data_IF_911398162879
#
_entry.id   IF_911398162879
#
_cell.length_a   1.000
_cell.length_b   1.000
_cell.length_c   1.000
_cell.angle_alpha   90.00
_cell.angle_beta   90.00
_cell.angle_gamma   90.00
#
_symmetry.space_group_name_H-M   'P 1'
#
loop_
_entity.id
_entity.type
_entity.pdbx_description
1 polymer ?
#
# COMPACT_ATOMS: atom_id res chain seq x y z
N UNK A 1 -4.67 31.41 -59.87
CA UNK A 1 -5.46 30.44 -59.57
C UNK A 1 -5.20 29.41 -59.04
N UNK A 2 -3.57 29.01 -59.52
CA UNK A 2 -2.58 28.19 -59.18
C UNK A 2 -1.95 28.17 -58.18
N UNK A 3 -1.12 29.00 -58.21
CA UNK A 3 -0.41 29.42 -57.04
C UNK A 3 -1.05 29.83 -55.47
N UNK A 4 -2.28 30.46 -55.80
CA UNK A 4 -3.28 30.23 -54.09
C UNK A 4 -3.70 29.11 -53.52
N UNK A 5 -4.05 27.97 -54.44
CA UNK A 5 -3.90 27.03 -54.16
C UNK A 5 -3.21 26.00 -53.81
N UNK A 6 -1.89 26.17 -54.27
CA UNK A 6 -0.35 25.86 -53.78
C UNK A 6 -0.28 26.43 -52.28
N UNK A 7 -0.53 27.58 -52.01
CA UNK A 7 -0.09 27.97 -50.61
C UNK A 7 -1.04 27.21 -49.92
N UNK A 8 -2.42 27.77 -50.11
CA UNK A 8 -3.37 26.79 -49.25
C UNK A 8 -2.85 25.33 -49.11
N UNK A 9 -2.06 24.20 -50.17
CA UNK A 9 -1.91 23.12 -49.69
C UNK A 9 -0.40 22.85 -48.86
N UNK A 10 0.34 24.19 -49.23
CA UNK A 10 1.65 23.78 -47.86
C UNK A 10 0.92 24.01 -46.64
N UNK A 11 -0.07 24.99 -46.50
CA UNK A 11 -0.25 25.41 -45.30
C UNK A 11 -0.98 24.28 -44.30
N UNK A 12 -2.16 23.32 -45.18
CA UNK A 12 -3.02 22.23 -44.89
C UNK A 12 -1.74 21.36 -44.36
N UNK A 13 -0.57 21.12 -45.23
CA UNK A 13 0.89 20.26 -45.01
C UNK A 13 0.98 20.74 -43.36
N UNK A 14 1.72 22.02 -43.09
CA UNK A 14 2.13 22.26 -41.76
C UNK A 14 1.52 22.36 -40.77
N UNK A 15 0.05 22.39 -40.97
CA UNK A 15 -0.72 22.13 -40.04
C UNK A 15 -0.81 21.30 -39.55
N UNK A 16 -0.91 19.87 -40.32
CA UNK A 16 -0.80 18.21 -39.64
C UNK A 16 0.19 17.75 -39.22
N UNK A 17 1.42 18.27 -39.54
CA UNK A 17 3.09 18.20 -39.45
C UNK A 17 2.76 18.24 -38.10
N UNK A 18 2.18 19.58 -37.55
CA UNK A 18 2.72 20.22 -36.26
C UNK A 18 1.54 19.60 -35.37
N UNK A 19 0.42 18.82 -35.76
CA UNK A 19 -0.46 18.17 -34.75
C UNK A 19 0.33 16.77 -34.50
N UNK A 20 0.60 16.24 -35.62
CA UNK A 20 1.14 15.57 -35.37
C UNK A 20 2.72 15.21 -34.36
N UNK A 21 3.48 16.08 -34.25
CA UNK A 21 4.46 16.55 -33.76
C UNK A 21 4.29 16.56 -32.16
N UNK A 22 2.59 17.48 -32.12
CA UNK A 22 2.42 17.61 -30.55
C UNK A 22 1.81 15.99 -30.12
N UNK A 23 0.81 15.31 -31.49
CA UNK A 23 0.20 14.32 -30.79
C UNK A 23 1.15 13.22 -30.51
N UNK A 24 2.88 12.71 -31.16
CA UNK A 24 3.70 12.28 -30.78
C UNK A 24 4.75 13.01 -29.60
N UNK A 25 5.13 14.22 -29.46
CA UNK A 25 5.63 14.87 -28.27
C UNK A 25 4.68 14.55 -26.89
N UNK A 26 3.48 14.33 -26.86
CA UNK A 26 2.38 14.28 -25.83
C UNK A 26 2.77 12.66 -25.29
N UNK A 27 2.84 11.58 -26.68
CA UNK A 27 2.74 10.11 -26.57
C UNK A 27 3.83 9.87 -25.47
N UNK A 28 4.93 10.32 -26.49
CA UNK A 28 6.31 9.99 -26.24
C UNK A 28 6.85 10.72 -24.56
N UNK A 29 6.19 11.66 -23.85
CA UNK A 29 6.38 12.07 -22.69
C UNK A 29 5.74 11.31 -22.12
N UNK A 30 4.81 10.48 -22.28
CA UNK A 30 3.25 9.90 -21.62
C UNK A 30 4.44 8.42 -21.31
N UNK A 31 5.14 8.14 -22.02
CA UNK A 31 5.67 6.77 -22.27
C UNK A 31 6.68 7.06 -21.50
N UNK A 32 7.65 8.23 -21.59
CA UNK A 32 8.70 8.54 -20.58
C UNK A 32 8.54 8.82 -18.85
N UNK A 33 7.46 8.70 -18.51
CA UNK A 33 7.02 8.88 -16.98
C UNK A 33 8.11 7.36 -16.53
N UNK A 34 8.92 7.34 -16.03
CA UNK A 34 9.20 5.61 -15.19
C UNK A 34 7.97 5.17 -14.52
N UNK A 35 7.63 3.72 -14.74
CA UNK A 35 6.89 3.18 -13.99
C UNK A 35 7.36 3.32 -12.46
N UNK A 36 6.81 4.33 -11.38
CA UNK A 36 7.34 4.65 -10.42
C UNK A 36 7.47 3.68 -9.38
N UNK A 37 6.35 2.59 -9.77
CA UNK A 37 6.34 1.72 -8.74
C UNK A 37 6.75 0.50 -9.31
N UNK A 38 6.96 -0.90 -8.82
CA UNK A 38 7.34 -2.37 -8.90
C UNK A 38 6.37 -3.04 -8.26
N UNK A 39 5.56 -3.88 -9.05
CA UNK A 39 4.95 -4.90 -8.42
C UNK A 39 5.44 -6.08 -8.34
N UNK A 40 5.79 -6.81 -6.80
CA UNK A 40 6.40 -7.31 -6.27
C UNK A 40 5.93 -8.60 -6.34
N UNK A 41 4.41 -8.70 -6.11
CA UNK A 41 3.51 -10.10 -6.13
C UNK A 41 2.81 -9.25 -5.84
N UNK A 42 1.11 -10.55 -5.87
CA UNK A 42 -0.03 -10.60 -5.47
C UNK A 42 -0.81 -10.84 -3.63
N UNK A 43 -1.35 -9.89 -3.00
CA UNK A 43 -1.94 -10.35 -1.95
C UNK A 43 -2.44 -11.95 -1.91
N UNK A 44 -2.06 -13.20 -1.16
CA UNK A 44 -2.67 -14.30 -1.45
C UNK A 44 -4.00 -13.94 -0.14
N UNK A 45 -4.70 -15.05 -0.86
CA UNK A 45 -6.50 -14.97 -0.59
C UNK A 45 -5.75 -15.21 0.67
N UNK A 46 -7.27 -14.38 1.83
CA UNK A 46 -7.14 -14.79 3.45
C UNK A 46 -8.87 -14.57 3.43
N UNK A 47 -8.92 -14.89 4.43
CA UNK A 47 -9.85 -14.44 5.67
C UNK A 47 -9.79 -14.27 7.15
N UNK A 48 -9.88 -13.71 7.54
CA UNK A 48 -9.75 -14.09 9.08
C UNK A 48 -10.49 -12.82 10.05
N UNK A 49 -10.66 -12.70 10.93
CA UNK A 49 -11.21 -12.30 11.93
C UNK A 49 -10.59 -10.61 12.31
N UNK A 50 -11.55 -9.74 12.37
CA UNK A 50 -11.15 -8.70 12.88
C UNK A 50 -11.64 -8.23 14.51
N UNK A 51 -11.46 -6.79 15.02
CA UNK A 51 -11.41 -6.90 15.79
C UNK A 51 -13.17 -6.44 16.44
N UNK A 52 -14.26 -5.89 15.62
CA UNK A 52 -15.32 -6.26 15.12
C UNK A 52 -15.88 -7.45 15.38
N UNK A 53 -15.14 -8.12 15.43
CA UNK A 53 -15.78 -9.94 15.49
C UNK A 53 -15.96 -10.27 13.52
N UNK A 54 -15.88 -9.39 13.45
CA UNK A 54 -16.08 -9.44 11.74
C UNK A 54 -15.27 -10.42 10.83
N UNK A 55 -15.62 -11.16 9.67
CA UNK A 55 -14.79 -11.90 8.89
C UNK A 55 -14.40 -10.82 7.83
N UNK A 56 -13.18 -10.62 7.32
CA UNK A 56 -12.71 -9.89 6.34
C UNK A 56 -11.60 -10.64 5.93
N UNK A 57 -11.87 -10.54 4.26
CA UNK A 57 -10.49 -10.85 3.68
C UNK A 57 -10.24 -9.79 2.51
N UNK A 58 -9.27 -10.70 2.06
CA UNK A 58 -8.68 -9.84 1.02
C UNK A 58 -9.71 -8.66 -0.61
N UNK A 59 -10.92 -9.40 -0.72
CA UNK A 59 -11.36 -8.89 -1.09
C UNK A 59 -12.39 -7.78 -1.22
N UNK A 60 -12.57 -7.57 0.21
CA UNK A 60 -12.86 -6.52 0.98
C UNK A 60 -12.40 -5.37 0.79
N UNK A 61 -10.74 -5.63 0.32
CA UNK A 61 -10.10 -4.21 0.24
C UNK A 61 -10.12 -3.62 -1.30
N UNK A 62 -10.79 -4.89 -2.33
CA UNK A 62 -10.68 -4.43 -3.58
C UNK A 62 -11.07 -3.46 -3.98
N UNK A 63 -10.13 -2.74 -4.97
CA UNK A 63 -10.32 -0.98 -5.41
C UNK A 63 -10.26 0.20 -4.61
N UNK A 64 -9.53 -0.81 -2.99
CA UNK A 64 -8.61 0.61 -2.68
C UNK A 64 -7.58 0.41 -2.30
N UNK A 65 -6.51 1.50 -2.06
CA UNK A 65 -4.94 1.26 -1.71
C UNK A 65 -5.17 1.11 -0.33
N UNK A 66 -4.43 0.41 -0.05
CA UNK A 66 -4.21 -0.04 1.55
C UNK A 66 -2.25 -0.54 2.18
N UNK A 67 -2.64 -0.52 3.04
CA UNK A 67 -1.43 -0.96 3.69
C UNK A 67 -1.44 -2.14 4.78
N UNK A 68 -0.23 -2.90 4.79
CA UNK A 68 -0.31 -4.57 5.64
C UNK A 68 1.08 -3.89 6.53
N UNK A 69 0.53 -4.11 7.90
CA UNK A 69 1.88 -4.79 8.31
C UNK A 69 1.30 -5.99 9.65
N UNK A 70 2.40 -6.39 10.01
CA UNK A 70 2.48 -7.71 11.25
C UNK A 70 2.65 -7.04 12.62
N UNK A 71 1.87 -7.37 13.97
CA UNK A 71 2.09 -6.74 15.16
C UNK A 71 1.44 -8.20 15.87
N UNK A 72 1.60 -7.82 17.28
CA UNK A 72 0.90 -8.31 18.26
C UNK A 72 0.82 -7.62 19.64
N UNK A 73 0.09 -7.34 20.33
CA UNK A 73 -0.50 -6.50 21.28
C UNK A 73 -0.30 -6.26 22.36
N UNK A 74 0.94 -7.38 22.63
CA UNK A 74 2.12 -7.24 24.04
C UNK A 74 3.21 -7.38 23.45
N UNK A 75 3.39 -6.78 22.62
CA UNK A 75 4.58 -6.53 22.08
C UNK A 75 5.77 -5.08 22.71
N UNK A 76 7.00 -5.80 23.77
CA UNK A 76 7.35 -4.31 24.09
C UNK A 76 7.98 -3.10 24.03
N UNK A 77 8.56 -3.77 22.28
CA UNK A 77 9.82 -3.15 21.29
C UNK A 77 9.33 -2.33 20.63
N UNK A 78 8.78 -2.93 19.25
CA UNK A 78 8.87 -1.60 17.91
C UNK A 78 7.48 -2.04 17.48
N UNK A 79 6.46 -2.53 17.98
CA UNK A 79 4.91 -2.27 17.79
C UNK A 79 4.47 -1.41 18.30
N UNK A 80 4.65 -0.35 19.46
CA UNK A 80 4.00 0.81 20.22
C UNK A 80 4.64 2.09 18.81
N UNK A 81 5.68 1.78 18.48
CA UNK A 81 6.39 2.88 17.28
C UNK A 81 5.50 2.34 15.92
N UNK A 82 5.95 1.76 15.76
CA UNK A 82 4.59 0.81 14.13
C UNK A 82 3.60 1.10 14.31
N UNK A 83 2.33 0.84 15.56
CA UNK A 83 1.07 1.35 15.79
C UNK A 83 0.80 3.10 15.63
N UNK A 84 1.85 3.41 16.71
CA UNK A 84 1.96 5.16 16.55
C UNK A 84 1.80 5.79 15.03
N UNK A 85 3.10 5.44 14.62
CA UNK A 85 3.21 5.49 13.42
C UNK A 85 2.24 5.29 11.87
N UNK A 86 1.08 3.96 12.07
CA UNK A 86 0.33 3.60 11.46
C UNK A 86 -0.91 4.70 11.77
N UNK A 87 -0.78 5.76 13.29
CA UNK A 87 -1.83 6.00 12.82
C UNK A 87 -1.62 7.41 12.57
N UNK A 88 -0.18 7.69 12.36
CA UNK A 88 -0.09 9.02 11.33
C UNK A 88 -0.40 8.77 9.82
N UNK A 89 -0.21 7.44 9.37
CA UNK A 89 -0.76 7.48 8.22
C UNK A 89 -2.29 7.48 8.05
N UNK A 90 -2.87 6.42 8.95
CA UNK A 90 -4.68 7.12 9.29
C UNK A 90 -5.10 8.37 9.07
N UNK A 91 -4.43 9.65 10.07
CA UNK A 91 -4.54 10.90 10.20
C UNK A 91 -4.19 11.68 8.84
N UNK A 92 -3.40 11.00 8.25
CA UNK A 92 -3.12 11.79 6.03
C UNK A 92 -4.09 11.59 5.39
N UNK A 93 -4.90 10.56 6.23
CA UNK A 93 -6.16 10.49 4.99
C UNK A 93 -7.43 10.18 5.71
N UNK A 94 -7.71 11.98 6.40
CA UNK A 94 -9.00 11.75 7.00
C UNK A 94 -10.43 10.96 6.55
N UNK A 95 -10.33 11.09 5.28
CA UNK A 95 -11.56 10.62 4.35
C UNK A 95 -11.51 9.40 3.79
N UNK A 96 -11.06 8.55 5.01
CA UNK A 96 -11.00 7.41 5.22
C UNK A 96 -10.41 6.09 3.51
N UNK A 97 -9.71 6.79 2.87
CA UNK A 97 -10.20 6.89 1.43
C UNK A 97 -8.90 5.30 0.87
N UNK A 98 -8.25 5.05 2.29
CA UNK A 98 -7.15 4.17 2.35
C UNK A 98 -7.62 2.98 3.38
N UNK A 99 -7.36 1.65 2.93
CA UNK A 99 -7.70 0.45 3.73
C UNK A 99 -5.86 0.16 4.66
N UNK A 100 -6.95 -0.26 5.72
CA UNK A 100 -5.06 -0.76 6.42
C UNK A 100 -5.48 -2.24 7.12
N UNK A 101 -4.56 -2.78 6.50
CA UNK A 101 -4.70 -4.60 7.51
C UNK A 101 -3.89 -4.87 8.46
N UNK A 102 -3.71 -4.59 9.68
CA UNK A 102 -2.71 -5.41 10.65
C UNK A 102 -3.15 -6.67 11.04
N UNK A 103 -1.93 -7.29 10.59
CA UNK A 103 -2.03 -8.91 10.95
C UNK A 103 -1.48 -9.22 12.35
N UNK A 104 -2.35 -10.08 13.67
CA UNK A 104 -1.98 -10.12 14.82
C UNK A 104 -0.71 -11.60 14.49
N UNK A 105 0.14 -11.42 15.19
CA UNK A 105 1.00 -12.80 14.98
C UNK A 105 1.17 -13.81 16.18
N UNK A 106 0.04 -12.98 17.13
CA UNK A 106 0.12 -14.03 18.32
C UNK A 106 -1.61 -14.32 19.01
N UNK A 107 -2.40 -14.67 17.80
CA UNK A 107 -3.76 -14.60 17.49
C UNK A 107 -4.41 -15.91 18.80
N UNK A 108 -3.13 -16.64 19.76
CA UNK A 108 -3.83 -17.11 20.77
C UNK A 108 -3.97 -16.16 21.68
N UNK A 109 -3.56 -15.10 22.15
CA UNK A 109 -3.62 -14.08 22.87
C UNK A 109 -4.63 -12.88 22.35
N UNK A 110 -4.06 -12.55 21.05
CA UNK A 110 -4.92 -11.41 20.44
C UNK A 110 -6.39 -11.73 19.81
N UNK A 111 -6.93 -11.76 20.90
CA UNK A 111 -8.83 -12.48 20.41
C UNK A 111 -9.36 -10.75 20.17
N UNK A 112 -10.42 -11.12 19.10
CA UNK A 112 -11.30 -9.58 18.80
C UNK A 112 -11.34 -8.73 19.66
N UNK A 113 -12.01 -9.45 21.10
CA UNK A 113 -12.27 -8.36 22.23
C UNK A 113 -10.64 -7.40 22.35
N UNK A 114 -9.59 -8.48 22.68
CA UNK A 114 -8.55 -7.59 23.28
C UNK A 114 -8.21 -6.90 21.93
N UNK A 115 -7.66 -7.28 20.71
CA UNK A 115 -7.86 -6.54 19.59
C UNK A 115 -8.58 -4.82 19.65
N UNK A 116 -10.28 -5.30 20.21
CA UNK A 116 -10.55 -3.92 19.87
C UNK A 116 -10.12 -2.95 21.13
N UNK A 117 -9.82 -3.35 22.37
CA UNK A 117 -9.19 -2.56 23.45
C UNK A 117 -7.89 -1.87 22.99
N UNK A 118 -7.36 -2.59 22.60
CA UNK A 118 -5.96 -2.60 21.81
C UNK A 118 -6.04 -0.93 20.64
N UNK A 119 -7.28 -1.12 20.22
CA UNK A 119 -7.55 -0.56 18.87
C UNK A 119 -7.99 0.83 19.51
N UNK A 120 -8.78 1.37 20.65
CA UNK A 120 -9.25 2.34 21.32
C UNK A 120 -8.27 2.98 22.25
N UNK A 121 -7.36 2.14 22.64
CA UNK A 121 -5.92 2.54 23.64
C UNK A 121 -5.16 3.30 22.45
N UNK A 122 -5.28 2.88 21.08
CA UNK A 122 -4.05 3.57 20.21
C UNK A 122 -4.49 4.36 19.59
N UNK A 123 -5.84 4.75 19.38
CA UNK A 123 -6.07 5.83 19.02
C UNK A 123 -6.71 5.45 17.28
N UNK A 124 -6.85 3.90 17.40
CA UNK A 124 -7.30 3.48 15.78
C UNK A 124 -8.68 3.93 15.66
N UNK A 125 -8.98 4.63 14.55
CA UNK A 125 -10.58 5.04 14.40
C UNK A 125 -10.96 5.20 12.60
N UNK A 126 -10.00 4.61 12.29
CA UNK A 126 -10.94 4.32 10.94
C UNK A 126 -11.49 3.08 10.86
N UNK A 127 -12.61 3.29 10.21
CA UNK A 127 -13.84 2.28 9.93
C UNK A 127 -12.64 1.17 8.68
N UNK A 128 -11.79 1.26 8.32
CA UNK A 128 -11.14 0.44 7.27
C UNK A 128 -9.93 -0.11 7.86
N UNK A 129 -9.50 0.23 9.06
CA UNK A 129 -8.59 -0.26 9.47
C UNK A 129 -8.96 -1.33 10.89
N UNK A 130 -8.29 -2.55 9.79
CA UNK A 130 -9.31 -4.09 10.29
C UNK A 130 -7.53 -4.50 10.87
N UNK A 131 -7.48 -4.49 12.64
CA UNK A 131 -6.96 -5.22 13.16
C UNK A 131 -7.11 -7.06 13.30
N UNK A 132 -6.63 -7.85 12.28
CA UNK A 132 -6.70 -9.12 12.21
C UNK A 132 -6.35 -10.30 12.85
N UNK A 133 -7.39 -11.06 13.24
CA UNK A 133 -6.59 -12.18 13.92
C UNK A 133 -7.41 -13.87 13.42
N UNK A 134 -6.71 -14.89 13.76
CA UNK A 134 -7.51 -16.34 13.35
C UNK A 134 -6.21 -17.46 13.51
N UNK A 135 -6.73 -17.86 12.30
CA UNK A 135 -5.45 -19.33 12.31
C UNK A 135 -4.22 -18.60 12.22
N UNK A 136 -3.51 -19.66 12.82
CA UNK A 136 -1.82 -19.19 13.18
C UNK A 136 -1.16 -19.35 12.00
N UNK A 137 -0.77 -20.48 11.17
CA UNK A 137 -0.31 -21.17 10.35
C UNK A 137 -0.72 -20.35 8.91
N UNK A 138 -2.10 -19.58 8.85
CA UNK A 138 -2.47 -19.02 7.82
C UNK A 138 -1.95 -17.38 7.84
N UNK A 139 -1.75 -17.32 8.73
CA UNK A 139 -1.32 -15.49 9.16
C UNK A 139 0.47 -15.44 9.10
N UNK A 140 1.09 -16.33 9.55
CA UNK A 140 2.65 -16.80 9.19
C UNK A 140 3.18 -17.22 8.05
N UNK A 141 1.89 -18.13 7.01
CA UNK A 141 2.00 -17.95 5.68
C UNK A 141 2.02 -16.78 4.58
N UNK A 142 0.67 -16.24 5.66
CA UNK A 142 0.63 -14.62 4.57
C UNK A 142 2.11 -14.56 5.04
N UNK A 143 2.64 -14.16 6.22
CA UNK A 143 4.03 -13.28 6.45
C UNK A 143 5.03 -13.39 5.42
N UNK A 144 4.89 -14.91 5.80
CA UNK A 144 6.66 -15.76 5.24
C UNK A 144 6.38 -15.63 3.89
N UNK A 145 5.73 -16.55 3.15
CA UNK A 145 5.03 -16.49 1.83
C UNK A 145 4.57 -15.47 0.87
N UNK A 146 3.85 -15.43 1.67
CA UNK A 146 2.74 -13.96 0.84
C UNK A 146 3.39 -12.91 1.15
N UNK A 147 3.65 -12.03 1.93
CA UNK A 147 3.93 -11.00 1.79
C UNK A 147 6.08 -10.82 1.80
N UNK A 148 6.38 -11.72 2.45
CA UNK A 148 7.32 -11.93 2.37
C UNK A 148 8.40 -11.11 3.47
N UNK A 149 7.57 -10.76 4.79
CA UNK A 149 8.01 -10.21 5.92
C UNK A 149 7.94 -11.04 6.80
N UNK A 150 9.31 -11.03 7.28
CA UNK A 150 9.87 -11.99 8.74
C UNK A 150 8.60 -12.26 9.72
N UNK A 151 8.26 -12.80 10.05
CA UNK A 151 7.74 -13.10 11.25
C UNK A 151 7.81 -14.78 11.87
N UNK A 152 7.96 -14.71 13.30
CA UNK A 152 8.53 -16.43 13.94
C UNK A 152 7.27 -16.19 15.32
N UNK A 153 7.12 -17.21 15.52
CA UNK A 153 6.23 -17.41 16.91
C UNK A 153 6.92 -17.60 17.97
N UNK A 154 6.52 -17.79 19.11
CA UNK A 154 7.31 -17.60 20.60
C UNK A 154 6.35 -17.99 21.82
N UNK A 155 7.31 -18.71 23.03
CA UNK A 155 6.08 -18.81 23.99
C UNK A 155 6.27 -17.55 24.92
N UNK A 156 6.94 -16.44 24.68
CA UNK A 156 6.71 -15.32 25.67
C UNK A 156 6.97 -14.35 24.32
N UNK A 157 6.65 -12.89 24.96
CA UNK A 157 6.26 -11.83 23.73
C UNK A 157 7.81 -11.24 23.56
N UNK A 158 8.71 -12.05 24.04
CA UNK A 158 10.12 -11.37 23.87
C UNK A 158 10.71 -12.48 22.75
N UNK A 159 9.92 -13.52 22.18
CA UNK A 159 10.58 -14.59 21.51
C UNK A 159 10.17 -14.00 19.71
N UNK A 160 8.69 -13.67 20.48
CA UNK A 160 8.20 -13.45 19.12
C UNK A 160 8.82 -12.52 18.51
N UNK A 161 9.13 -12.54 17.08
CA UNK A 161 9.73 -11.98 16.31
C UNK A 161 9.57 -11.27 14.62
N UNK A 162 9.28 -9.99 14.37
CA UNK A 162 8.74 -9.96 13.39
C UNK A 162 9.37 -8.49 12.95
N UNK A 163 9.58 -8.01 11.47
CA UNK A 163 9.93 -7.18 11.18
C UNK A 163 9.60 -5.94 10.74
N UNK A 164 9.91 -4.54 11.27
CA UNK A 164 8.90 -3.50 11.33
C UNK A 164 8.54 -2.67 10.36
N UNK A 165 8.27 -3.57 9.35
CA UNK A 165 7.80 -3.28 7.56
C UNK A 165 6.77 -3.07 7.49
N UNK A 166 6.26 -2.23 6.67
CA UNK A 166 4.89 -2.13 6.07
C UNK A 166 4.95 -1.90 4.14
N UNK A 167 4.21 -3.12 4.08
CA UNK A 167 3.76 -3.33 2.53
C UNK A 167 2.48 -2.12 2.14
N UNK A 168 2.93 -1.52 0.77
CA UNK A 168 2.53 -0.91 0.11
C UNK A 168 0.97 -1.96 -0.66
N UNK A 169 -0.55 -1.83 -1.05
CA UNK A 169 -0.95 -2.51 -2.02
C UNK A 169 -1.66 -1.38 -2.83
N UNK A 170 -1.48 -1.80 -3.96
CA UNK A 170 -2.63 -1.05 -4.87
C UNK A 170 -4.16 -1.65 -5.36
N UNK A 171 -5.19 -0.97 -5.75
CA UNK A 171 -6.12 -1.34 -6.35
C UNK A 171 -7.03 -2.65 -6.78
N UNK A 172 -5.79 -2.99 -7.35
CA UNK A 172 -5.85 -4.54 -7.88
C UNK A 172 -5.63 -5.36 -7.01
N UNK A 173 -4.60 -5.05 -5.81
CA UNK A 173 -4.44 -6.31 -4.57
C UNK A 173 -3.07 -6.44 -4.99
N UNK A 174 -2.25 -5.53 -5.88
CA UNK A 174 -0.74 -5.81 -6.23
C UNK A 174 -0.03 -5.68 -4.82
N UNK A 175 0.79 -6.24 -4.17
CA UNK A 175 1.94 -5.56 -3.91
C UNK A 175 2.81 -5.11 -4.57
N UNK A 176 3.29 -4.02 -3.86
CA UNK A 176 4.00 -2.50 -4.82
C UNK A 176 5.41 -1.90 -4.04
N UNK A 177 6.41 -1.27 -4.89
CA UNK A 177 7.18 -0.98 -4.30
C UNK A 177 7.95 0.56 -4.97
N UNK A 178 7.99 1.37 -4.02
CA UNK A 178 8.79 2.81 -4.67
C UNK A 178 10.16 2.37 -5.46
N UNK A 179 10.36 2.80 -6.61
CA UNK A 179 11.75 2.43 -7.49
C UNK A 179 12.87 3.32 -6.40
N UNK A 180 13.67 3.41 -6.23
CA UNK A 180 15.24 3.97 -5.77
C UNK A 180 15.82 4.67 -7.20
N UNK A 181 16.81 5.47 -6.92
CA UNK A 181 17.32 6.31 -7.85
C UNK A 181 18.14 5.67 -9.59
N UNK A 182 18.60 4.42 -8.55
CA UNK A 182 19.75 3.54 -9.46
C UNK A 182 18.16 1.97 -10.00
N UNK A 183 17.11 2.34 -10.08
CA UNK A 183 16.19 1.92 -10.30
C UNK A 183 15.36 0.35 -9.65
N UNK A 184 16.03 0.24 -8.54
CA UNK A 184 15.58 -1.19 -7.98
C UNK A 184 14.78 -0.80 -6.78
N UNK A 185 13.83 -1.63 -6.22
CA UNK A 185 12.73 -1.72 -5.79
C UNK A 185 13.44 -1.08 -4.22
N UNK A 186 12.78 -0.60 -3.20
CA UNK A 186 12.58 -0.20 -1.63
C UNK A 186 12.17 -1.49 -0.84
N UNK A 187 11.32 -2.29 -1.86
CA UNK A 187 10.82 -3.56 -1.05
C UNK A 187 9.76 -3.16 0.01
N UNK A 188 9.43 -2.83 1.10
CA UNK A 188 8.89 -2.45 1.77
C UNK A 188 9.36 -0.98 2.78
N UNK A 189 8.21 0.14 3.37
CA UNK A 189 8.63 0.80 4.16
C UNK A 189 9.02 0.58 5.20
N UNK A 190 9.84 1.23 5.87
CA UNK A 190 10.38 1.01 7.80
C UNK A 190 9.48 1.79 8.63
N UNK A 191 8.55 0.76 8.88
CA UNK A 191 7.08 1.21 9.71
C UNK A 191 8.08 1.68 10.93
N UNK A 192 8.71 1.54 11.58
CA UNK A 192 9.43 2.51 13.42
C UNK A 192 10.11 3.81 12.58
N UNK A 193 10.48 3.89 11.25
CA UNK A 193 11.75 5.65 10.62
C UNK A 193 10.13 6.35 10.22
N UNK A 194 10.75 7.61 11.07
CA UNK A 194 9.47 8.86 9.92
C UNK A 194 10.09 9.00 8.66
N UNK A 195 11.32 8.84 8.06
CA UNK A 195 10.99 9.09 7.09
C UNK A 195 10.85 7.57 5.99
N UNK A 196 10.65 6.29 6.59
CA UNK A 196 9.81 5.30 5.82
C UNK A 196 8.10 5.38 5.82
N UNK A 197 7.99 6.10 6.98
CA UNK A 197 6.56 6.92 7.37
C UNK A 197 5.92 8.02 5.90
N UNK A 198 6.73 9.13 6.05
CA UNK A 198 6.89 9.87 5.00
C UNK A 198 6.88 9.45 3.44
N UNK A 199 7.63 8.48 3.42
CA UNK A 199 7.52 7.73 1.62
C UNK A 199 6.24 7.11 1.43
N UNK A 200 5.95 6.88 2.82
CA UNK A 200 4.47 5.00 2.40
C UNK A 200 3.25 6.90 2.17
N UNK A 201 3.47 7.75 2.76
CA UNK A 201 2.04 8.92 3.11
C UNK A 201 2.10 9.41 1.31
N UNK A 202 3.41 9.78 0.63
CA UNK A 202 3.67 10.49 -0.41
C UNK A 202 3.37 9.33 -1.80
N UNK A 203 3.75 8.36 -1.51
CA UNK A 203 3.26 6.95 -2.48
C UNK A 203 1.97 6.84 -2.69
N UNK A 204 1.67 6.21 -1.42
CA UNK A 204 -0.79 6.85 -1.33
C UNK A 204 -1.06 7.85 -1.90
N UNK A 205 -0.80 8.77 -1.73
CA UNK A 205 -1.30 10.39 -2.40
C UNK A 205 -0.57 10.24 -3.80
N UNK A 206 0.17 9.44 -4.50
CA UNK A 206 0.64 9.28 -5.90
C UNK A 206 -0.62 7.93 -6.36
N UNK A 207 -0.61 7.39 -5.97
CA UNK A 207 -1.59 6.30 -6.35
C UNK A 207 -2.98 6.77 -6.48
N UNK A 208 -3.08 7.49 -5.45
CA UNK A 208 -4.91 7.97 -5.33
C UNK A 208 -5.01 8.94 -6.60
N UNK A 209 -3.50 9.71 -7.24
CA UNK A 209 -3.77 10.65 -7.79
C UNK A 209 -3.89 9.99 -9.52
N UNK A 210 -3.58 8.82 -9.59
CA UNK A 210 -2.84 7.75 -10.52
C UNK A 210 -4.13 7.33 -10.93
N UNK A 211 -5.26 6.87 -9.41
CA UNK A 211 -6.56 5.72 -10.23
C UNK A 211 -7.53 7.17 -10.37
N UNK A 212 -7.49 8.09 -10.16
CA UNK A 212 -8.46 9.16 -10.80
C UNK A 212 -8.48 9.87 -11.92
N UNK A 213 -7.23 9.13 -13.24
CA UNK A 213 -7.05 9.28 -14.28
C UNK A 213 -7.52 8.46 -15.24
#
# INVERSE_FOLDING_TARGET
>A
MIVTKLKSFFLALSTVCILMGITWGIDHWRRKAPDEFVILGKVPNFCLTDQHNQSICNKDFKGKIWVVDFFFTSCPTICPVMTANMVAVQNAFPDNSIGIASFSIDPEEDTPEKLQEYAKEKGITSPHWHLLTGDEETIYELANKGFNIYAKSGNTPTEFEHSGLFALIDTQGNIISRKRKDGNPIFFYKGTEKEGITMLIEDIKKLKKQSLL
#
